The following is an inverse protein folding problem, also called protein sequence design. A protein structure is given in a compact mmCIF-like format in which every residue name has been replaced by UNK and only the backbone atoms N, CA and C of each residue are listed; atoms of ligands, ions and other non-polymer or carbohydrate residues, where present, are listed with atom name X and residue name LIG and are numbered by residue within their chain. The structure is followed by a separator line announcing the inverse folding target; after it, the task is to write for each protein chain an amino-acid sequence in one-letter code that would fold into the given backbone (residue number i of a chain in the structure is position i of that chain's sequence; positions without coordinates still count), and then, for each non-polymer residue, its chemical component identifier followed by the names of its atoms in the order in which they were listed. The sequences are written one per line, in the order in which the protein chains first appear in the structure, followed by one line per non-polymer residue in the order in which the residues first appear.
data_IF_501305916978
#
_entry.id   IF_501305916978
#
_cell.length_a   1.000
_cell.length_b   1.000
_cell.length_c   1.000
_cell.angle_alpha   90.00
_cell.angle_beta   90.00
_cell.angle_gamma   90.00
#
_symmetry.space_group_name_H-M   'P 1'
#
loop_
_entity.id
_entity.type
_entity.pdbx_description
1 polymer ?
#
# COMPACT_ATOMS: atom_id res chain seq x y z
N UNK A 1 10.11 17.55 5.18
CA UNK A 1 9.61 16.51 5.68
C UNK A 1 8.82 15.65 4.87
N UNK A 2 9.14 14.44 4.81
CA UNK A 2 8.21 13.93 4.47
C UNK A 2 6.75 14.13 4.91
N UNK A 3 5.84 14.36 3.86
CA UNK A 3 4.11 13.73 3.89
C UNK A 3 4.32 12.73 4.18
N UNK A 4 3.51 12.20 5.04
CA UNK A 4 2.61 11.07 5.47
C UNK A 4 1.18 10.71 4.46
N UNK A 5 0.97 11.17 3.37
CA UNK A 5 0.54 11.20 2.36
C UNK A 5 -0.14 9.14 1.80
N UNK A 6 0.27 8.89 2.20
CA UNK A 6 0.50 7.32 2.20
C UNK A 6 1.91 6.70 2.37
N UNK A 7 1.53 4.94 2.33
CA UNK A 7 0.57 4.15 3.06
C UNK A 7 0.30 4.39 4.20
N UNK A 8 -1.19 4.19 5.02
CA UNK A 8 -1.08 3.79 6.20
C UNK A 8 -2.19 2.62 6.46
N UNK A 9 -1.97 1.77 7.10
CA UNK A 9 -2.43 0.31 6.99
C UNK A 9 -4.12 0.05 8.16
N UNK A 10 -4.65 0.26 7.15
CA UNK A 10 -5.99 0.23 8.01
C UNK A 10 -6.56 -1.32 8.29
N UNK A 11 -6.44 -2.11 7.90
CA UNK A 11 -7.17 -3.26 8.15
C UNK A 11 -5.98 -4.49 8.74
N UNK A 12 -6.48 -5.96 9.35
CA UNK A 12 -8.10 -5.19 10.49
C UNK A 12 -7.77 -4.30 11.27
N UNK A 13 -6.57 -3.89 11.89
CA UNK A 13 -5.90 -2.87 12.82
C UNK A 13 -5.05 -2.93 13.38
N UNK A 14 -4.11 -1.52 13.61
CA UNK A 14 -3.29 -1.84 14.18
C UNK A 14 -3.00 -2.50 15.52
N UNK A 15 -3.90 -2.61 15.96
CA UNK A 15 -3.74 -3.76 17.49
C UNK A 15 -3.92 -4.97 17.21
N UNK A 16 -4.72 -5.62 16.31
CA UNK A 16 -4.91 -7.31 16.17
C UNK A 16 -3.79 -7.28 14.87
N UNK A 17 -2.73 -8.15 15.31
CA UNK A 17 -1.67 -8.49 14.24
C UNK A 17 -1.94 -9.89 13.98
N UNK A 18 -2.89 -10.78 14.37
CA UNK A 18 -3.40 -11.62 14.10
C UNK A 18 -4.39 -12.28 12.91
N UNK A 19 -4.42 -13.09 11.85
CA UNK A 19 -5.12 -13.24 10.80
C UNK A 19 -5.45 -14.51 10.13
N UNK A 20 -6.00 -14.47 9.54
CA UNK A 20 -6.65 -16.07 9.07
C UNK A 20 -8.06 -15.58 8.73
N UNK A 21 -8.11 -16.80 7.58
CA UNK A 21 -8.91 -16.41 6.58
C UNK A 21 -8.71 -15.59 5.55
N UNK A 22 -9.94 -14.79 4.68
CA UNK A 22 -10.41 -14.28 3.74
C UNK A 22 -9.76 -12.51 4.67
N UNK A 23 -8.56 -12.02 4.53
CA UNK A 23 -8.10 -10.12 4.90
C UNK A 23 -8.61 -9.85 4.05
N UNK A 24 -9.05 -8.19 3.83
CA UNK A 24 -9.03 -6.68 2.98
C UNK A 24 -8.23 -6.11 3.62
N UNK A 25 -7.32 -5.99 2.69
CA UNK A 25 -5.81 -5.24 2.92
C UNK A 25 -6.34 -3.45 2.17
N UNK A 26 -6.28 -2.58 3.57
CA UNK A 26 -6.62 -0.75 2.88
C UNK A 26 -5.90 -0.34 3.47
N UNK A 27 -5.55 1.04 2.71
CA UNK A 27 -5.00 1.68 3.10
C UNK A 27 -5.27 3.25 2.98
N UNK A 28 -4.94 4.38 4.27
CA UNK A 28 -5.30 5.63 4.03
C UNK A 28 -4.09 6.39 2.86
N UNK A 29 -4.93 7.28 2.41
CA UNK A 29 -4.79 8.65 1.54
C UNK A 29 -5.12 9.89 1.59
N UNK A 30 -3.71 10.61 1.88
CA UNK A 30 -4.02 12.02 2.73
C UNK A 30 -4.17 13.09 0.92
N UNK A 31 -4.80 13.15 0.07
CA UNK A 31 -4.93 13.83 -0.91
C UNK A 31 -3.73 14.94 -0.64
N UNK A 32 -4.20 16.37 0.20
CA UNK A 32 -3.86 17.51 0.93
C UNK A 32 -2.23 17.13 0.99
N UNK A 33 -1.73 16.32 1.46
CA UNK A 33 -0.42 15.75 1.91
C UNK A 33 0.01 15.89 0.79
N UNK A 34 -0.65 15.12 0.05
CA UNK A 34 0.15 14.41 -1.64
C UNK A 34 0.44 15.39 -2.35
N UNK A 35 -0.49 16.43 -2.43
CA UNK A 35 -0.06 17.83 -3.22
C UNK A 35 0.70 19.07 -2.68
N UNK A 36 0.89 19.22 -1.37
CA UNK A 36 2.19 19.85 -1.00
C UNK A 36 3.51 19.03 -1.23
N UNK A 37 3.60 17.44 -1.30
CA UNK A 37 4.72 16.38 -1.79
C UNK A 37 4.84 16.94 -3.09
N UNK A 38 4.32 16.62 -4.25
CA UNK A 38 4.19 17.02 -5.25
C UNK A 38 4.68 18.65 -5.75
N UNK A 39 3.91 19.52 -5.23
CA UNK A 39 4.52 20.51 -4.97
C UNK A 39 5.99 21.29 -4.74
N UNK A 40 6.29 20.17 -3.77
CA UNK A 40 7.60 20.32 -3.55
C UNK A 40 8.65 19.77 -3.65
N UNK A 41 8.22 18.40 -4.65
CA UNK A 41 9.08 18.43 -5.32
C UNK A 41 8.88 19.03 -7.15
N UNK A 42 8.46 19.88 -7.36
CA UNK A 42 7.45 20.37 -8.43
C UNK A 42 7.11 19.60 -9.45
N UNK A 43 6.87 18.62 -9.10
CA UNK A 43 5.36 17.96 -10.02
C UNK A 43 4.22 18.50 -10.13
N UNK A 44 4.02 19.92 -10.26
CA UNK A 44 2.51 20.16 -10.34
C UNK A 44 1.97 20.01 -11.26
N UNK A 45 1.71 18.59 -12.22
CA UNK A 45 0.54 18.58 -12.78
C UNK A 45 -0.46 17.82 -12.65
N UNK A 46 -1.40 17.27 -13.17
CA UNK A 46 -2.39 16.90 -12.90
C UNK A 46 -2.40 15.13 -12.65
N UNK A 47 -2.54 14.43 -11.49
CA UNK A 47 -2.57 12.93 -11.25
C UNK A 47 -3.63 12.54 -11.75
N UNK A 48 -2.50 11.09 -12.78
CA UNK A 48 -3.19 10.43 -13.98
C UNK A 48 -3.48 9.41 -13.34
N UNK A 49 -2.98 8.49 -12.19
CA UNK A 49 -3.65 7.55 -12.02
C UNK A 49 -2.71 7.19 -10.48
N UNK A 50 -3.22 6.29 -9.46
CA UNK A 50 -3.13 6.03 -7.79
C UNK A 50 -3.12 5.04 -7.90
N UNK A 51 -2.34 3.95 -7.98
CA UNK A 51 -2.29 2.51 -7.77
C UNK A 51 -1.62 2.00 -7.17
N UNK A 52 -2.15 1.02 -6.01
CA UNK A 52 -1.52 0.55 -4.56
C UNK A 52 -1.55 -1.01 -5.03
N UNK A 53 -0.25 -1.94 -5.38
CA UNK A 53 0.23 -2.80 -5.05
C UNK A 53 0.61 -3.34 -3.64
N UNK A 54 0.08 -4.82 -3.34
CA UNK A 54 0.03 -5.26 -2.04
C UNK A 54 0.84 -6.56 -2.03
N UNK A 55 1.95 -6.60 -1.70
CA UNK A 55 2.72 -7.77 -1.60
C UNK A 55 2.80 -8.17 -0.20
N UNK A 56 3.12 -9.27 0.42
CA UNK A 56 3.24 -10.33 1.17
C UNK A 56 4.82 -11.06 1.37
N UNK A 57 5.77 -11.23 2.29
CA UNK A 57 6.85 -12.14 2.43
C UNK A 57 6.70 -13.19 4.07
N UNK A 58 7.07 -14.02 3.61
CA UNK A 58 7.39 -14.56 5.60
C UNK A 58 8.38 -14.30 6.04
N UNK A 59 8.21 -13.75 6.90
CA UNK A 59 9.31 -13.08 7.79
C UNK A 59 10.75 -13.90 7.74
N UNK A 60 12.02 -12.70 7.29
CA UNK A 60 13.25 -13.22 7.06
C UNK A 60 13.61 -14.00 5.68
N UNK A 61 12.75 -13.86 4.67
CA UNK A 61 12.64 -14.29 3.72
C UNK A 61 13.26 -13.20 2.62
N UNK A 62 13.45 -13.32 1.67
CA UNK A 62 13.88 -12.27 0.39
C UNK A 62 12.85 -12.16 -0.67
N UNK A 63 12.06 -12.67 -0.59
CA UNK A 63 11.29 -12.38 -1.85
C UNK A 63 9.39 -12.33 -1.40
N UNK A 64 9.42 -11.49 -1.99
CA UNK A 64 8.06 -10.13 -2.24
C UNK A 64 7.21 -11.23 -3.11
N UNK A 65 5.70 -11.75 -2.66
CA UNK A 65 4.98 -12.56 -2.98
C UNK A 65 3.57 -11.54 -3.66
N UNK A 66 3.24 -11.29 -4.84
CA UNK A 66 2.05 -10.24 -4.88
C UNK A 66 1.20 -10.79 -4.73
N UNK A 67 0.29 -9.74 -3.93
CA UNK A 67 -1.27 -10.44 -3.52
C UNK A 67 -2.29 -9.74 -4.39
N UNK A 68 -1.86 -8.21 -4.78
CA UNK A 68 -3.03 -7.87 -5.59
C UNK A 68 -2.76 -6.57 -5.94
N UNK A 69 -3.75 -5.64 -6.40
CA UNK A 69 -3.28 -4.71 -6.76
C UNK A 69 -4.71 -3.72 -6.99
N UNK A 70 -4.66 -1.77 -6.21
CA UNK A 70 -5.78 -1.18 -6.66
C UNK A 70 -6.11 0.00 -7.08
N UNK A 71 -6.53 0.54 -7.64
CA UNK A 71 -6.89 1.66 -8.13
C UNK A 71 -8.14 2.68 -7.58
N UNK A 72 -9.20 2.15 -6.77
CA UNK A 72 -10.33 2.22 -6.31
C UNK A 72 -9.79 3.07 -4.89
N UNK A 73 -9.70 3.99 -5.26
CA UNK A 73 -9.18 5.68 -4.19
C UNK A 73 -10.49 5.52 -3.20
N UNK A 74 -11.51 5.28 -3.80
CA UNK A 74 -13.29 5.82 -2.73
C UNK A 74 -13.17 4.69 -1.93
N UNK A 75 -12.94 3.17 -2.23
CA UNK A 75 -12.89 2.12 -0.86
C UNK A 75 -11.53 1.85 -0.27
N UNK A 76 -10.49 3.31 -0.32
CA UNK A 76 -9.04 2.93 0.33
C UNK A 76 -8.33 2.00 -0.36
N UNK A 77 -8.66 1.60 -1.90
CA UNK A 77 -7.22 0.91 -2.26
C UNK A 77 -7.59 -0.49 -1.94
N UNK A 78 -8.71 -0.98 -1.85
CA UNK A 78 -8.91 -2.29 -0.85
C UNK A 78 -8.45 -3.73 -1.99
N UNK A 79 -8.03 -4.54 -1.51
CA UNK A 79 -7.24 -6.04 -2.06
C UNK A 79 -7.71 -7.09 -0.92
N UNK A 80 -8.30 -8.25 -1.65
CA UNK A 80 -8.70 -8.93 -0.61
C UNK A 80 -7.37 -10.36 -1.04
N UNK A 81 -7.07 -10.72 0.46
CA UNK A 81 -5.77 -12.07 0.52
C UNK A 81 -6.33 -12.97 1.12
N UNK A 82 -6.46 -14.06 0.84
CA UNK A 82 -6.65 -15.62 1.17
C UNK A 82 -5.51 -16.18 2.04
N UNK A 83 -5.48 -15.92 3.56
CA UNK A 83 -4.18 -16.47 3.81
C UNK A 83 -4.43 -18.38 4.33
N UNK A 84 -5.39 -18.86 3.69
CA UNK A 84 -5.65 -19.94 4.08
C UNK A 84 -4.54 -21.29 4.26
N UNK A 85 -3.68 -20.80 2.82
CA UNK A 85 -2.84 -21.72 1.84
C UNK A 85 -1.88 -20.98 2.35
N UNK A 86 -1.11 -20.00 3.21
CA UNK A 86 0.09 -20.18 4.10
C UNK A 86 0.17 -20.76 5.31
N UNK A 87 1.49 -20.97 5.34
CA UNK A 87 1.75 -22.00 6.89
C UNK A 87 1.62 -20.94 7.76
N UNK A 88 1.26 -21.01 8.93
CA UNK A 88 1.20 -20.42 10.36
C UNK A 88 2.80 -19.54 10.84
N UNK A 89 2.85 -18.28 10.80
CA UNK A 89 3.68 -17.88 11.44
C UNK A 89 3.74 -16.17 11.00
N UNK A 90 5.03 -15.91 11.08
CA UNK A 90 4.88 -14.01 10.89
C UNK A 90 5.25 -13.94 9.64
N UNK A 91 4.51 -12.96 8.93
CA UNK A 91 4.35 -12.28 7.85
C UNK A 91 4.95 -10.89 7.80
N UNK A 92 5.54 -10.36 6.49
CA UNK A 92 5.45 -8.65 6.85
C UNK A 92 4.70 -8.65 5.33
N UNK A 93 3.83 -7.89 5.21
CA UNK A 93 2.77 -7.16 4.15
C UNK A 93 3.12 -5.54 4.02
N UNK A 94 3.37 -5.36 2.55
CA UNK A 94 3.84 -3.99 2.13
C UNK A 94 2.76 -3.56 1.34
N UNK A 95 2.57 -2.24 1.37
CA UNK A 95 1.60 -2.06 0.33
C UNK A 95 2.34 -0.92 -0.15
N UNK A 96 2.57 -0.52 -1.20
CA UNK A 96 3.38 0.50 -2.24
C UNK A 96 2.58 1.42 -3.10
N UNK A 97 2.03 2.45 -2.67
CA UNK A 97 1.49 3.06 -3.37
C UNK A 97 2.22 4.14 -4.42
N UNK A 98 1.85 4.26 -5.88
CA UNK A 98 2.35 4.73 -7.04
C UNK A 98 1.13 5.95 -7.25
N UNK A 99 1.78 7.31 -7.04
CA UNK A 99 1.38 8.40 -8.07
C UNK A 99 1.81 8.91 -8.79
N UNK A 100 1.25 8.77 -10.32
CA UNK A 100 1.74 8.95 -11.46
C UNK A 100 1.27 10.54 -11.77
N UNK A 101 2.24 10.96 -12.12
CA UNK A 101 1.45 12.78 -12.76
C UNK A 101 2.10 12.78 -14.07
N UNK A 102 1.53 13.18 -14.63
CA UNK A 102 1.59 14.02 -16.12
C UNK A 102 2.42 15.45 -15.89
N UNK A 103 3.72 15.73 -16.38
CA UNK A 103 4.53 16.72 -16.24
C UNK A 103 5.02 17.41 -17.88
N UNK A 104 4.56 18.15 -18.54
CA UNK A 104 4.62 18.61 -19.98
C UNK A 104 4.21 17.13 -20.65
N UNK A 105 5.07 16.69 -21.71
CA UNK A 105 4.46 15.48 -22.26
C UNK A 105 5.03 14.09 -21.71
N UNK A 106 5.49 13.65 -20.30
CA UNK A 106 5.70 12.73 -19.71
C UNK A 106 4.59 12.18 -18.50
N UNK A 107 4.82 11.53 -17.95
CA UNK A 107 4.31 10.73 -16.84
C UNK A 107 5.56 10.73 -15.60
N UNK A 108 5.58 11.05 -14.93
CA UNK A 108 6.60 10.90 -13.53
C UNK A 108 5.71 10.40 -12.13
N UNK A 109 6.30 9.30 -11.39
CA UNK A 109 6.00 8.60 -10.69
C UNK A 109 6.73 8.75 -9.31
N UNK A 110 6.21 8.96 -8.29
CA UNK A 110 6.24 9.20 -7.16
C UNK A 110 5.98 7.72 -6.40
N UNK A 111 6.72 6.95 -5.03
CA UNK A 111 5.98 6.31 -4.61
C UNK A 111 6.58 6.00 -3.42
N UNK A 112 5.30 5.63 -2.54
CA UNK A 112 5.78 5.17 -0.51
C UNK A 112 5.37 3.79 -0.64
N UNK A 113 6.17 3.46 0.15
CA UNK A 113 6.27 1.71 1.22
C UNK A 113 5.91 1.84 2.40
N UNK A 114 4.90 1.59 2.84
CA UNK A 114 4.72 0.67 4.07
C UNK A 114 4.54 -0.57 4.40
N UNK A 115 5.78 -1.32 5.38
CA UNK A 115 5.63 -2.54 5.62
C UNK A 115 4.66 -2.94 7.20
N UNK A 116 4.02 -3.98 7.46
CA UNK A 116 3.98 -4.31 8.49
C UNK A 116 3.61 -5.56 8.51
N UNK A 117 3.83 -6.18 9.91
CA UNK A 117 4.36 -7.28 10.18
C UNK A 117 3.00 -8.35 10.97
N UNK A 118 2.91 -8.72 10.57
CA UNK A 118 1.47 -9.51 11.43
C UNK A 118 2.18 -11.07 11.32
N UNK A 119 0.99 -12.19 12.29
CA UNK A 119 0.68 -13.36 12.16
C UNK A 119 -0.18 -13.83 11.30
N UNK A 120 0.08 -15.37 10.67
CA UNK A 120 -1.10 -15.97 10.09
C UNK A 120 -1.24 -16.91 11.01
N UNK A 121 -2.58 -17.37 11.76
CA UNK A 121 -2.87 -18.55 12.24
C UNK A 121 -4.08 -19.04 11.74
N UNK A 122 -3.86 -20.03 10.40
CA UNK A 122 -4.83 -21.07 9.65
C UNK A 122 -4.96 -22.25 10.97
#
# INVERSE_FOLDING_TARGET
MAYKWGPHYIVPSEVLKSYSGAVRLREDFDEDLLLKELKELGLTGPIVRIVNPWYFRKKNTDTWLKIGESEDRKENFPVRWDTRSLVNGQYEVMGLMHVFVRKDREEKGIARENIVEITVQN
#
